data_IF_872245113696
#
_entry.id   IF_872245113696
#
_cell.length_a   1.000
_cell.length_b   1.000
_cell.length_c   1.000
_cell.angle_alpha   90.00
_cell.angle_beta   90.00
_cell.angle_gamma   90.00
#
_symmetry.space_group_name_H-M   'P 1'
#
loop_
_entity.id
_entity.type
_entity.pdbx_description
1 polymer ?
#
# COMPACT_ATOMS: atom_id res chain seq x y z
N UNK A 1 -0.50 -27.52 -6.06
CA UNK A 1 -0.48 -26.24 -5.92
C UNK A 1 -1.34 -24.89 -6.46
N UNK A 2 -1.82 -23.84 -6.03
CA UNK A 2 -2.73 -23.62 -6.24
C UNK A 2 -2.06 -22.44 -7.82
N UNK A 3 -3.04 -22.59 -8.30
CA UNK A 3 -2.51 -21.35 -9.70
C UNK A 3 -2.44 -20.01 -9.30
N UNK A 4 -1.45 -19.70 -8.94
CA UNK A 4 -1.17 -18.10 -8.97
C UNK A 4 -1.22 -17.45 -10.49
N UNK A 5 -2.19 -16.41 -10.60
CA UNK A 5 -2.21 -15.39 -11.10
C UNK A 5 -0.92 -14.66 -11.77
N UNK A 6 -1.07 -14.26 -12.69
CA UNK A 6 -0.07 -13.80 -13.81
C UNK A 6 0.61 -12.60 -13.27
N UNK A 7 -0.31 -11.93 -12.50
CA UNK A 7 -0.01 -10.45 -11.48
C UNK A 7 0.93 -10.99 -10.28
N UNK A 8 0.46 -11.71 -9.73
CA UNK A 8 1.68 -12.46 -8.35
C UNK A 8 2.38 -13.45 -8.79
N UNK A 9 2.95 -13.57 -10.19
CA UNK A 9 4.64 -14.32 -10.58
C UNK A 9 5.11 -12.77 -10.90
N UNK A 10 4.56 -11.93 -11.77
CA UNK A 10 5.11 -10.68 -12.17
C UNK A 10 5.62 -10.25 -10.72
N UNK A 11 4.76 -9.80 -9.82
CA UNK A 11 5.10 -9.24 -8.48
C UNK A 11 6.02 -9.75 -7.73
N UNK A 12 6.32 -11.29 -7.74
CA UNK A 12 7.02 -11.91 -6.65
C UNK A 12 8.42 -11.72 -7.54
N UNK A 13 8.50 -11.69 -8.66
CA UNK A 13 9.66 -11.88 -9.12
C UNK A 13 10.55 -10.40 -9.21
N UNK A 14 9.02 -9.09 -9.16
CA UNK A 14 9.53 -7.68 -8.68
C UNK A 14 10.49 -7.74 -7.17
N UNK A 15 9.75 -8.65 -6.22
CA UNK A 15 9.77 -8.14 -5.05
C UNK A 15 11.00 -9.24 -4.61
N UNK A 16 11.83 -10.32 -5.64
CA UNK A 16 13.01 -10.63 -5.29
C UNK A 16 13.87 -10.30 -5.96
N UNK A 17 13.77 -9.30 -6.69
CA UNK A 17 15.00 -8.57 -7.40
C UNK A 17 14.75 -7.41 -6.65
N UNK A 18 13.99 -6.75 -5.70
CA UNK A 18 14.63 -5.79 -4.95
C UNK A 18 15.12 -6.07 -3.57
N UNK A 19 14.67 -7.18 -2.97
CA UNK A 19 15.00 -7.96 -2.11
C UNK A 19 16.90 -8.63 -2.52
N UNK A 20 16.94 -8.29 -3.63
CA UNK A 20 18.49 -8.61 -4.00
C UNK A 20 19.34 -7.41 -4.23
N UNK A 21 18.63 -6.55 -4.78
CA UNK A 21 19.43 -4.87 -5.12
C UNK A 21 19.79 -4.40 -3.74
N UNK A 22 18.94 -4.67 -2.74
CA UNK A 22 19.04 -4.02 -1.37
C UNK A 22 19.94 -5.00 -0.42
N UNK A 23 20.33 -6.22 -0.90
CA UNK A 23 20.82 -7.23 -0.26
C UNK A 23 20.03 -7.68 0.98
N UNK A 24 18.88 -7.70 0.90
CA UNK A 24 18.08 -7.84 2.17
C UNK A 24 17.90 -9.42 2.72
N UNK A 25 18.10 -9.93 3.77
CA UNK A 25 17.95 -11.17 4.27
C UNK A 25 16.75 -11.71 3.93
N UNK A 26 16.60 -13.00 3.05
CA UNK A 26 15.27 -13.58 2.77
C UNK A 26 14.77 -14.44 3.46
N UNK A 27 14.16 -14.42 4.48
CA UNK A 27 13.75 -15.02 5.86
C UNK A 27 12.45 -16.05 5.25
N UNK A 28 12.35 -16.93 4.55
CA UNK A 28 13.15 -18.33 5.10
C UNK A 28 14.21 -18.52 3.92
N UNK A 29 15.94 -19.53 4.66
CA UNK A 29 16.94 -19.99 3.16
C UNK A 29 15.31 -20.81 2.25
N UNK A 30 15.96 -20.00 1.15
CA UNK A 30 15.27 -20.78 -0.46
C UNK A 30 14.36 -19.91 -0.87
N UNK A 31 14.07 -18.33 -1.04
CA UNK A 31 13.52 -17.50 -1.75
C UNK A 31 14.17 -16.67 -2.55
N UNK A 32 14.97 -17.76 -3.68
CA UNK A 32 16.24 -17.15 -4.35
C UNK A 32 15.46 -16.91 -5.21
N UNK A 33 14.42 -17.54 -5.82
CA UNK A 33 13.71 -17.33 -7.45
C UNK A 33 12.09 -17.15 -7.33
N UNK A 34 11.51 -16.74 -8.46
CA UNK A 34 9.71 -17.01 -8.54
C UNK A 34 9.82 -18.39 -8.50
N UNK A 35 8.74 -18.28 -7.24
CA UNK A 35 7.87 -19.70 -7.01
C UNK A 35 8.14 -20.68 -6.05
N UNK A 36 9.56 -20.41 -5.47
CA UNK A 36 10.01 -20.99 -4.32
C UNK A 36 9.07 -20.21 -3.35
N UNK A 37 7.75 -18.90 -2.88
CA UNK A 37 7.27 -18.58 -2.09
C UNK A 37 6.52 -19.51 -1.87
N UNK A 38 6.17 -20.42 -0.57
CA UNK A 38 4.69 -20.81 -0.48
C UNK A 38 4.13 -20.03 0.64
N UNK A 39 4.31 -19.24 0.62
CA UNK A 39 3.62 -18.10 1.97
C UNK A 39 2.79 -17.01 1.21
N UNK A 40 1.86 -16.30 1.37
CA UNK A 40 1.66 -14.86 1.04
C UNK A 40 2.68 -13.85 0.47
N UNK A 41 2.44 -13.60 -0.80
CA UNK A 41 3.65 -11.99 -1.36
C UNK A 41 3.16 -11.06 -0.15
N UNK A 42 2.65 -10.88 0.34
CA UNK A 42 2.38 -9.55 1.77
C UNK A 42 3.60 -9.98 2.68
N UNK A 43 3.64 -11.10 2.83
CA UNK A 43 4.30 -11.59 4.16
C UNK A 43 6.29 -11.03 3.32
N UNK A 44 6.29 -11.56 2.40
CA UNK A 44 7.49 -10.96 2.13
C UNK A 44 7.65 -9.36 1.90
N UNK A 45 6.40 -8.37 1.50
CA UNK A 45 6.64 -6.98 1.79
C UNK A 45 6.42 -6.68 2.91
N UNK A 46 6.05 -7.03 3.81
CA UNK A 46 5.85 -6.92 5.42
C UNK A 46 7.51 -6.61 5.79
N UNK A 47 8.36 -8.00 5.59
CA UNK A 47 9.53 -8.68 5.98
C UNK A 47 10.61 -7.77 5.75
N UNK A 48 10.03 -6.60 4.20
CA UNK A 48 10.98 -6.23 3.45
C UNK A 48 10.90 -4.42 4.37
N UNK A 49 9.59 -4.15 4.84
CA UNK A 49 9.62 -3.04 5.38
C UNK A 49 10.32 -2.99 6.88
N UNK A 50 10.90 -4.32 7.54
CA UNK A 50 11.60 -4.48 8.68
C UNK A 50 13.60 -3.98 8.24
N UNK A 51 13.50 -4.00 7.19
CA UNK A 51 14.64 -3.49 6.92
C UNK A 51 14.97 -2.14 6.03
N UNK A 52 13.59 -1.38 6.15
CA UNK A 52 13.55 -0.10 5.97
C UNK A 52 13.31 -0.04 4.27
N UNK A 53 12.30 -1.35 4.01
CA UNK A 53 11.96 -0.79 2.53
C UNK A 53 10.61 -1.51 2.25
N UNK A 54 10.21 -0.09 2.00
CA UNK A 54 8.30 -0.41 2.09
C UNK A 54 8.27 -0.23 0.41
N UNK A 55 7.53 -1.47 -0.10
CA UNK A 55 6.73 -1.59 -1.11
C UNK A 55 5.42 -1.62 -1.21
N UNK A 56 5.00 -0.27 -2.13
CA UNK A 56 3.59 0.09 -2.89
C UNK A 56 3.08 -0.23 -4.35
N UNK A 57 2.44 -0.67 -4.65
CA UNK A 57 1.66 -1.42 -6.05
C UNK A 57 0.38 -0.45 -6.27
N UNK A 58 0.79 0.44 -7.80
CA UNK A 58 0.06 0.96 -8.34
C UNK A 58 -0.48 0.50 -9.77
N UNK A 59 -1.71 0.65 -9.63
CA UNK A 59 -2.38 0.45 -11.16
C UNK A 59 -2.40 1.05 -12.33
N UNK A 60 -2.35 0.07 -13.23
CA UNK A 60 -1.93 1.06 -14.72
C UNK A 60 -3.31 1.18 -14.89
N UNK A 61 -4.41 0.50 -14.91
CA UNK A 61 -5.76 0.46 -15.20
C UNK A 61 -6.49 1.08 -14.96
N UNK A 62 -6.86 2.50 -15.83
CA UNK A 62 -7.77 3.59 -15.86
C UNK A 62 -6.91 4.53 -15.62
N UNK A 63 -5.54 4.29 -15.49
CA UNK A 63 -5.00 6.25 -15.45
C UNK A 63 -4.40 6.21 -16.66
N UNK A 64 -4.22 7.32 -17.09
CA UNK A 64 -3.35 8.28 -18.07
C UNK A 64 -1.68 8.03 -17.75
N UNK A 65 -0.83 8.04 -18.21
CA UNK A 65 0.59 7.77 -17.64
C UNK A 65 1.14 8.97 -16.76
N UNK A 66 0.63 10.50 -17.34
CA UNK A 66 1.32 11.50 -16.76
C UNK A 66 0.38 11.64 -15.30
N UNK A 67 -1.03 11.19 -15.16
CA UNK A 67 -1.73 11.47 -13.98
C UNK A 67 -1.07 10.28 -13.10
N UNK A 68 -1.27 9.14 -13.60
CA UNK A 68 -0.05 7.94 -12.74
C UNK A 68 1.34 8.22 -11.85
N UNK A 69 2.05 9.17 -12.92
CA UNK A 69 2.96 9.69 -12.31
C UNK A 69 3.10 10.73 -11.66
N UNK A 70 2.61 11.76 -12.01
CA UNK A 70 1.54 13.19 -10.63
C UNK A 70 1.52 11.96 -9.46
N UNK A 71 0.64 11.22 -9.52
CA UNK A 71 0.12 10.73 -8.17
C UNK A 71 1.09 9.72 -7.25
N UNK A 72 1.99 9.13 -8.21
CA UNK A 72 3.34 8.47 -7.52
C UNK A 72 4.16 9.39 -6.83
N UNK A 73 4.32 10.84 -7.30
CA UNK A 73 5.03 11.61 -6.77
C UNK A 73 4.35 12.54 -5.67
N UNK A 74 3.51 12.82 -5.97
CA UNK A 74 2.55 13.05 -4.35
C UNK A 74 2.46 12.16 -3.55
N UNK A 75 2.29 10.63 -3.99
CA UNK A 75 2.40 9.79 -2.77
C UNK A 75 4.01 9.87 -1.97
N UNK A 76 4.91 9.88 -3.37
CA UNK A 76 6.20 9.71 -2.54
C UNK A 76 7.00 11.26 -1.63
N UNK A 77 6.39 12.27 -1.99
CA UNK A 77 6.35 13.48 -1.30
C UNK A 77 5.56 13.29 -0.07
N UNK A 78 3.98 13.17 -0.14
CA UNK A 78 3.49 13.39 1.24
C UNK A 78 4.51 11.74 2.54
N UNK A 79 4.33 10.70 1.88
CA UNK A 79 5.07 9.68 2.71
C UNK A 79 6.68 10.15 3.23
N UNK A 80 7.24 11.07 2.38
CA UNK A 80 8.63 11.27 2.71
C UNK A 80 8.58 12.87 3.60
N UNK A 81 7.41 13.61 3.68
CA UNK A 81 7.19 14.52 4.80
C UNK A 81 6.65 14.04 6.38
N UNK A 82 6.03 12.74 6.17
CA UNK A 82 5.91 11.52 7.14
C UNK A 82 6.86 11.82 8.01
N UNK A 83 8.07 10.39 7.04
CA UNK A 83 8.95 10.50 7.04
C UNK A 83 9.75 11.16 8.32
N UNK A 84 10.49 12.21 7.32
CA UNK A 84 11.41 13.13 7.69
C UNK A 84 10.88 14.04 9.19
N UNK A 85 9.24 14.25 9.39
CA UNK A 85 8.98 14.59 10.34
C UNK A 85 8.85 13.65 11.55
N UNK A 86 8.83 12.33 11.54
CA UNK A 86 8.93 11.47 12.19
C UNK A 86 10.04 11.33 13.21
N UNK A 87 11.41 11.00 11.85
CA UNK A 87 12.41 10.93 12.43
C UNK A 87 13.16 12.51 12.94
N UNK A 88 12.83 13.71 12.45
CA UNK A 88 13.52 14.91 13.29
C UNK A 88 12.39 15.12 14.48
N UNK A 89 11.53 14.25 14.75
CA UNK A 89 11.07 14.12 16.30
C UNK A 89 11.43 13.45 17.11
N UNK A 90 11.53 12.24 16.60
CA UNK A 90 12.10 11.24 17.18
C UNK A 90 12.85 10.54 17.51
N UNK A 91 14.21 11.04 16.31
CA UNK A 91 15.00 10.52 16.07
C UNK A 91 16.36 11.41 15.90
N UNK A 92 16.16 12.60 16.76
CA UNK A 92 16.95 13.79 16.17
C UNK A 92 18.69 14.11 16.23
N UNK A 93 19.25 13.16 17.45
CA UNK A 93 20.51 12.35 17.04
C UNK A 93 20.84 11.87 16.07
N UNK A 94 20.43 10.89 14.97
CA UNK A 94 20.09 10.36 13.63
C UNK A 94 20.28 11.48 12.29
N UNK A 95 21.35 10.96 11.65
CA UNK A 95 21.32 11.93 10.61
C UNK A 95 20.62 11.08 9.64
N UNK A 96 19.35 10.52 10.00
CA UNK A 96 18.67 9.37 9.15
C UNK A 96 18.80 10.16 7.37
N UNK A 97 19.17 8.79 6.78
CA UNK A 97 19.11 8.83 5.26
C UNK A 97 18.10 9.71 4.87
N UNK A 98 17.81 10.46 3.81
CA UNK A 98 16.78 11.33 3.42
C UNK A 98 16.06 9.89 2.75
N UNK A 99 14.65 9.77 2.60
CA UNK A 99 13.66 8.81 2.14
C UNK A 99 14.04 8.95 0.59
N UNK A 100 14.71 7.69 0.09
CA UNK A 100 14.44 7.56 -1.38
C UNK A 100 13.08 6.97 -1.72
N UNK A 101 12.98 6.75 -3.07
CA UNK A 101 11.83 6.37 -3.61
C UNK A 101 11.89 5.76 -4.95
N UNK A 102 12.55 4.60 -5.79
CA UNK A 102 12.32 3.86 -7.01
C UNK A 102 11.09 3.12 -7.45
N UNK A 103 11.26 3.36 -8.22
CA UNK A 103 10.01 2.18 -9.32
C UNK A 103 10.24 1.12 -10.13
N UNK A 104 9.37 0.20 -10.03
CA UNK A 104 9.66 -1.02 -10.83
C UNK A 104 8.43 -1.44 -11.82
N UNK A 105 9.09 -1.40 -12.96
CA UNK A 105 7.53 -1.55 -14.29
C UNK A 105 6.89 -2.75 -14.39
N UNK A 106 5.86 -3.33 -14.30
CA UNK A 106 5.28 -4.14 -14.79
C UNK A 106 4.01 -4.18 -16.11
N UNK A 107 3.75 -4.89 -17.05
CA UNK A 107 2.62 -4.84 -17.52
C UNK A 107 1.33 -4.26 -17.46
N UNK A 108 0.90 -4.66 -16.36
CA UNK A 108 0.00 -4.21 -15.57
C UNK A 108 -0.28 -2.78 -14.40
N UNK A 109 0.84 -3.29 -14.03
CA UNK A 109 1.32 -2.17 -12.91
C UNK A 109 2.29 -1.96 -12.31
N UNK A 110 3.00 -1.14 -11.59
CA UNK A 110 4.17 0.18 -10.96
C UNK A 110 3.95 -0.71 -9.80
N UNK A 111 5.10 -0.77 -9.18
CA UNK A 111 6.08 -1.20 -8.30
C UNK A 111 6.93 -0.12 -7.50
N UNK A 112 6.32 0.91 -6.57
CA UNK A 112 6.78 1.86 -5.82
C UNK A 112 7.65 1.42 -4.67
N UNK A 113 9.00 1.63 -4.55
CA UNK A 113 9.94 1.22 -3.71
C UNK A 113 10.56 2.07 -2.67
N UNK A 114 10.42 2.62 -1.05
CA UNK A 114 10.68 3.82 -0.52
C UNK A 114 11.69 2.80 0.24
N UNK A 115 12.76 3.36 0.37
CA UNK A 115 14.03 3.15 1.15
C UNK A 115 14.78 4.14 2.09
N UNK A 116 14.65 4.28 3.50
CA UNK A 116 14.95 5.14 4.31
C UNK A 116 15.99 4.77 5.33
N UNK A 117 16.84 5.51 6.26
CA UNK A 117 17.61 4.95 7.05
C UNK A 117 17.12 5.02 8.39
N UNK A 118 16.21 4.46 8.19
CA UNK A 118 15.28 4.41 9.99
C UNK A 118 14.12 3.72 9.81
N UNK A 119 14.47 2.26 9.96
CA UNK A 119 13.73 1.18 9.32
C UNK A 119 12.35 1.18 10.83
N UNK A 120 12.42 1.78 12.14
CA UNK A 120 10.80 1.59 12.63
C UNK A 120 9.92 2.35 11.69
N UNK A 121 10.64 3.90 11.61
CA UNK A 121 9.72 4.87 10.61
C UNK A 121 8.90 4.08 9.59
N UNK A 122 9.87 3.34 8.86
CA UNK A 122 8.74 2.75 7.34
C UNK A 122 8.93 1.75 8.06
N UNK A 123 8.84 0.76 9.05
CA UNK A 123 7.85 -0.32 9.66
C UNK A 123 5.96 0.05 10.35
N UNK A 124 6.41 1.07 10.76
CA UNK A 124 5.49 1.62 10.94
C UNK A 124 4.49 2.33 10.01
N UNK A 125 5.21 2.91 8.94
CA UNK A 125 4.25 3.49 7.76
C UNK A 125 4.11 2.31 7.06
N UNK A 126 4.42 1.16 6.98
CA UNK A 126 4.35 0.20 6.19
C UNK A 126 3.23 -0.79 7.04
N UNK A 127 3.18 -0.73 7.65
CA UNK A 127 2.65 -1.63 8.90
C UNK A 127 1.03 -1.19 9.42
N UNK A 128 0.97 -0.21 9.90
CA UNK A 128 -0.24 0.83 10.36
C UNK A 128 -0.84 1.83 9.52
N UNK A 129 0.16 2.72 9.04
CA UNK A 129 -0.12 3.91 8.10
C UNK A 129 -0.77 3.69 6.54
N UNK A 130 -0.01 3.41 5.71
CA UNK A 130 -0.69 2.74 4.49
C UNK A 130 -2.01 2.01 4.39
N UNK A 131 -1.71 0.49 5.11
CA UNK A 131 -2.85 -0.17 5.58
C UNK A 131 -4.20 0.88 5.69
N UNK A 132 -4.13 1.45 6.76
CA UNK A 132 -5.34 2.69 7.11
C UNK A 132 -5.89 3.59 6.11
N UNK A 133 -4.72 4.25 5.53
CA UNK A 133 -4.73 5.06 4.09
C UNK A 133 -5.67 4.29 2.65
N UNK A 134 -5.23 3.13 3.00
CA UNK A 134 -5.63 1.93 1.67
C UNK A 134 -7.09 1.72 2.38
N UNK A 135 -7.75 1.28 3.13
CA UNK A 135 -8.59 1.16 3.90
C UNK A 135 -9.87 2.78 3.57
N UNK A 136 -9.60 3.47 4.02
CA UNK A 136 -10.05 4.73 3.89
C UNK A 136 -9.84 5.40 2.66
N UNK A 137 -9.14 4.81 1.52
CA UNK A 137 -9.50 5.31 0.01
C UNK A 137 -11.13 5.29 -0.43
N UNK A 138 -11.57 6.36 -0.90
CA UNK A 138 -12.57 6.47 -1.77
C UNK A 138 -13.81 6.73 -0.44
N UNK A 139 -13.19 6.21 0.77
CA UNK A 139 -14.47 6.64 1.89
C UNK A 139 -14.45 8.01 2.77
N UNK A 140 -15.45 8.26 2.98
CA UNK A 140 -15.43 9.73 3.96
C UNK A 140 -14.55 9.50 4.99
N UNK A 141 -14.04 10.95 4.89
CA UNK A 141 -12.53 11.56 6.24
C UNK A 141 -13.11 10.65 7.64
N UNK A 142 -12.58 9.76 7.86
CA UNK A 142 -12.42 8.98 9.50
C UNK A 142 -12.73 10.31 10.16
N UNK A 143 -13.79 10.02 11.53
CA UNK A 143 -13.76 10.79 12.80
C UNK A 143 -12.45 10.79 13.31
N UNK A 144 -12.20 12.02 13.85
CA UNK A 144 -10.43 12.37 14.15
C UNK A 144 -10.74 11.75 15.30
N UNK A 145 -11.48 10.33 16.28
CA UNK A 145 -10.97 9.77 17.10
C UNK A 145 -10.34 8.32 16.83
N UNK A 146 -10.34 8.14 15.44
CA UNK A 146 -9.98 7.18 14.95
C UNK A 146 -8.61 7.65 14.36
N UNK A 147 -8.27 9.23 13.69
CA UNK A 147 -7.00 9.32 13.34
C UNK A 147 -6.51 9.38 14.73
N UNK A 148 -6.53 10.07 15.77
CA UNK A 148 -6.18 9.53 16.84
C UNK A 148 -5.76 8.33 17.50
N UNK A 149 -6.36 7.79 17.80
CA UNK A 149 -6.27 6.14 17.95
C UNK A 149 -4.91 6.09 17.08
N UNK A 150 -5.31 5.91 15.48
CA UNK A 150 -3.90 5.56 14.66
C UNK A 150 -2.66 6.24 15.13
N UNK A 151 -3.11 7.45 15.48
CA UNK A 151 -1.66 8.23 15.76
C UNK A 151 -1.01 7.70 17.52
N UNK A 152 -1.88 7.12 18.29
CA UNK A 152 -1.58 6.47 19.60
C UNK A 152 -0.61 5.27 19.32
N UNK A 153 -1.33 4.67 18.26
CA UNK A 153 -0.28 3.40 17.61
C UNK A 153 0.87 3.49 17.35
N UNK A 154 0.83 4.53 16.02
CA UNK A 154 2.03 4.65 15.52
C UNK A 154 3.14 5.11 16.69
N UNK A 155 2.65 6.11 17.68
CA UNK A 155 3.67 6.63 18.53
C UNK A 155 4.30 5.47 19.90
N UNK A 156 2.91 4.28 19.85
CA UNK A 156 3.33 3.11 20.85
C UNK A 156 4.38 2.56 20.08
N UNK A 157 4.19 1.89 18.87
CA UNK A 157 5.07 1.37 18.08
C UNK A 157 6.90 2.06 17.87
N UNK A 158 6.59 3.40 17.94
CA UNK A 158 7.66 4.11 18.13
C UNK A 158 8.83 4.18 19.08
N UNK A 159 7.87 3.46 19.99
CA UNK A 159 8.12 3.71 21.73
C UNK A 159 8.65 5.58 21.95
N UNK A 160 7.73 5.99 21.39
CA UNK A 160 7.45 7.45 21.92
C UNK A 160 6.61 8.01 22.86
N UNK A 161 6.87 8.90 23.38
CA UNK A 161 5.73 9.41 24.69
C UNK A 161 4.52 10.13 24.19
N UNK A 162 2.77 9.84 24.40
CA UNK A 162 2.34 10.44 23.86
C UNK A 162 2.37 12.30 24.16
N UNK A 163 2.53 13.05 23.56
CA UNK A 163 2.19 14.52 23.57
C UNK A 163 1.44 14.71 22.17
N UNK A 164 0.00 15.68 23.43
CA UNK A 164 -0.84 16.14 22.45
C UNK A 164 -0.16 17.08 21.04
N UNK A 165 0.55 17.89 21.31
CA UNK A 165 1.28 18.11 19.79
C UNK A 165 1.55 17.53 18.63
N UNK A 166 2.31 16.25 19.54
CA UNK A 166 3.11 14.99 18.75
C UNK A 166 1.64 14.73 17.60
N UNK A 167 0.36 14.01 18.52
CA UNK A 167 -0.17 13.95 17.66
C UNK A 167 -1.04 14.78 17.02
N UNK A 168 -1.49 15.93 17.47
CA UNK A 168 -2.06 16.54 16.12
C UNK A 168 -1.06 17.14 14.96
N UNK A 169 0.20 16.81 15.41
CA UNK A 169 0.73 16.86 13.52
C UNK A 169 0.63 15.87 13.07
N UNK A 170 0.56 14.43 13.74
CA UNK A 170 0.76 13.11 12.94
C UNK A 170 -0.93 13.09 11.72
N UNK A 171 -1.66 13.72 13.13
CA UNK A 171 -3.68 13.01 12.22
C UNK A 171 -3.67 14.58 10.97
N UNK A 172 -2.37 15.80 11.22
CA UNK A 172 -2.60 16.80 10.20
C UNK A 172 -1.56 16.28 8.85
N UNK A 173 -0.86 15.62 8.79
CA UNK A 173 0.26 14.68 7.88
C UNK A 173 -0.78 13.72 6.91
N UNK A 174 -1.71 13.09 7.87
CA UNK A 174 -2.44 11.40 7.48
C UNK A 174 -3.69 12.26 6.69
N UNK A 175 -4.01 13.36 7.00
CA UNK A 175 -5.14 13.87 6.07
C UNK A 175 -5.37 13.96 5.07
N UNK A 176 -3.76 14.52 4.33
CA UNK A 176 -3.39 14.59 3.14
C UNK A 176 -3.73 13.29 2.48
N UNK A 177 -2.88 12.33 2.94
CA UNK A 177 -2.58 10.94 2.19
C UNK A 177 -4.23 10.09 1.85
N UNK A 178 -4.89 10.45 2.67
CA UNK A 178 -6.31 10.09 3.13
C UNK A 178 -7.61 10.30 1.81
N UNK A 179 -7.34 11.88 1.03
CA UNK A 179 -7.02 12.14 0.13
C UNK A 179 -6.90 12.00 -1.24
N UNK A 180 -5.64 11.39 -1.14
CA UNK A 180 -5.32 10.34 -2.32
C UNK A 180 -5.85 9.88 -3.68
N UNK A 181 -5.29 10.37 -4.78
CA UNK A 181 -6.25 9.95 -5.79
C UNK A 181 -5.74 8.68 -6.56
N UNK A 182 -4.64 8.05 -5.82
CA UNK A 182 -3.93 6.66 -6.18
C UNK A 182 -4.61 5.71 -5.49
N UNK A 183 -5.28 4.58 -6.07
CA UNK A 183 -5.55 2.93 -5.42
C UNK A 183 -4.47 2.36 -5.38
N UNK A 184 -3.80 2.51 -3.95
CA UNK A 184 -2.71 1.46 -3.48
C UNK A 184 -3.38 0.13 -3.97
N UNK A 185 -2.66 -0.72 -4.15
CA UNK A 185 -2.97 -2.04 -4.27
C UNK A 185 -2.30 -2.66 -3.27
N UNK A 186 -3.11 -3.39 -2.29
CA UNK A 186 -2.47 -4.21 -1.02
C UNK A 186 -1.29 -4.72 -1.33
N UNK A 187 -0.27 -4.93 -0.95
CA UNK A 187 0.66 -5.76 -0.67
C UNK A 187 0.78 -5.61 0.98
N UNK A 188 -0.11 -5.69 1.78
CA UNK A 188 -0.05 -6.06 3.67
C UNK A 188 -1.37 -6.21 3.58
N UNK A 189 -2.18 -7.32 4.57
CA UNK A 189 -3.29 -7.66 5.16
C UNK A 189 -3.47 -6.46 6.40
N UNK A 190 -4.12 -5.46 6.36
CA UNK A 190 -4.10 -4.54 7.55
C UNK A 190 -4.61 -5.44 8.89
N UNK A 191 -4.10 -5.52 9.86
CA UNK A 191 -4.03 -6.42 11.05
C UNK A 191 -5.52 -5.20 11.62
N UNK A 192 -5.33 -4.01 11.45
CA UNK A 192 -6.47 -3.39 11.84
C UNK A 192 -8.17 -3.45 11.08
N UNK A 193 -8.76 -4.89 11.81
CA UNK A 193 -9.83 -4.38 12.39
C UNK A 193 -10.38 -3.43 13.42
N UNK A 194 -11.30 -2.14 12.51
CA UNK A 194 -12.01 -1.69 13.60
C UNK A 194 -12.95 -2.11 14.12
N UNK A 195 -12.54 -2.24 15.54
CA UNK A 195 -14.22 -2.77 16.41
C UNK A 195 -14.94 -1.76 15.54
N UNK A 196 -16.15 -3.06 15.54
CA UNK A 196 -17.56 -2.52 14.39
C UNK A 196 -18.14 -1.65 16.11
N UNK A 197 -18.82 -0.91 15.18
CA UNK A 197 -19.21 0.34 15.99
C UNK A 197 -20.39 -0.57 17.11
N UNK A 198 -20.19 0.10 18.14
CA UNK A 198 -21.17 -0.17 19.24
C UNK A 198 -22.46 -0.60 18.82
N UNK A 199 -23.56 -1.57 18.68
CA UNK A 199 -24.54 -2.00 18.27
C UNK A 199 -25.74 -0.93 18.85
N UNK A 200 -25.28 -0.06 19.47
CA UNK A 200 -26.33 0.89 20.41
C UNK A 200 -26.29 2.68 19.65
N UNK A 201 -25.46 2.09 18.21
CA UNK A 201 -25.63 3.35 17.74
C UNK A 201 -26.64 3.19 16.22
N UNK A 202 -27.47 2.24 16.12
CA UNK A 202 -28.19 2.39 15.46
C UNK A 202 -29.71 2.54 15.73
N UNK A 203 -29.63 4.27 15.51
CA UNK A 203 -30.89 5.11 15.84
C UNK A 203 -31.84 4.36 15.05
N UNK A 204 -32.60 3.87 15.46
CA UNK A 204 -34.33 3.90 14.14
C UNK A 204 -34.34 4.98 13.35
N UNK A 205 -33.96 3.92 12.22
CA UNK A 205 -34.25 5.31 11.01
C UNK A 205 -35.33 4.26 9.53
N UNK A 206 -36.87 4.93 10.13
CA UNK A 206 -37.88 4.21 9.51
C UNK A 206 -37.68 2.94 8.54
N UNK A 207 -38.46 1.86 8.92
CA UNK A 207 -39.23 0.97 8.18
C UNK A 207 -39.91 1.42 6.57
N UNK A 208 -39.17 0.50 5.68
CA UNK A 208 -39.79 0.79 4.38
C UNK A 208 -40.83 -0.45 4.75
N UNK A 209 -42.29 0.19 4.29
CA UNK A 209 -43.36 -1.38 4.46
C UNK A 209 -42.86 -1.59 2.89
N UNK A 210 -43.03 -3.43 3.96
CA UNK A 210 -43.38 -4.12 2.73
C UNK A 210 -44.47 -4.92 2.16
N UNK A 211 -45.10 -3.59 1.05
CA UNK A 211 -46.38 -4.26 0.23
C UNK A 211 -45.62 -4.27 -0.95
N UNK A 212 -46.34 -4.92 -1.95
CA UNK A 212 -45.86 -5.48 -3.33
C UNK A 212 -44.60 -5.45 -3.92
N UNK A 213 -44.91 -6.90 -4.13
CA UNK A 213 -44.72 -7.52 -5.16
C UNK A 213 -44.87 -9.25 -5.15
N UNK A 214 -45.27 -9.88 -5.44
CA UNK A 214 -46.05 -11.38 -5.64
C UNK A 214 -45.60 -11.42 -7.56
N UNK A 215 -45.34 -12.68 -7.83
CA UNK A 215 -45.82 -13.39 -9.40
C UNK A 215 -44.53 -13.03 -10.49
N UNK A 216 -43.91 -14.57 -9.91
CA UNK A 216 -43.83 -15.47 -10.99
C UNK A 216 -42.83 -14.95 -12.22
N UNK A 217 -42.08 -15.98 -13.33
CA UNK A 217 -42.53 -17.22 -13.69
C UNK A 217 -40.90 -17.68 -14.30
N UNK A 218 -41.24 -19.24 -14.07
CA UNK A 218 -40.66 -20.10 -15.31
C UNK A 218 -39.47 -20.30 -14.92
N UNK A 219 -39.18 -21.67 -15.20
CA UNK A 219 -37.85 -22.21 -15.42
C UNK A 219 -37.91 -23.33 -16.35
N UNK A 220 -36.87 -22.89 -17.39
CA UNK A 220 -36.77 -23.97 -18.68
C UNK A 220 -34.71 -24.11 -18.49
N UNK A 221 -34.55 -25.80 -18.96
CA UNK A 221 -33.33 -25.91 -18.94
C UNK A 221 -33.05 -25.61 -20.76
N UNK A 222 -31.72 -25.20 -20.52
CA UNK A 222 -31.30 -25.80 -22.00
C UNK A 222 -29.83 -25.85 -22.41
N UNK A 223 -30.10 -27.32 -23.31
CA UNK A 223 -28.68 -27.92 -23.72
C UNK A 223 -28.00 -27.74 -24.33
N UNK A 224 -26.78 -27.59 -24.88
CA UNK A 224 -25.57 -27.96 -26.15
C UNK A 224 -24.80 -27.58 -25.84
N UNK A 225 -23.79 -27.70 -26.06
CA UNK A 225 -22.28 -28.19 -26.81
C UNK A 225 -21.09 -27.05 -26.58
N UNK A 226 -20.44 -27.82 -26.16
CA UNK A 226 -18.88 -27.92 -26.63
C UNK A 226 -18.67 -27.80 -28.09
N UNK A 227 -17.25 -27.45 -28.72
CA UNK A 227 -16.28 -28.00 -28.50
C UNK A 227 -15.25 -26.26 -28.94
N UNK A 228 -13.73 -26.68 -28.20
CA UNK A 228 -12.52 -26.70 -29.13
C UNK A 228 -11.15 -26.31 -28.07
N UNK A 229 -10.51 -27.01 -27.78
CA UNK A 229 -9.20 -27.48 -27.47
C UNK A 229 -8.26 -25.71 -28.18
N UNK A 230 -7.36 -25.44 -27.13
CA UNK A 230 -6.50 -24.40 -27.86
C UNK A 230 -5.62 -24.72 -27.21
N UNK A 231 -4.23 -25.62 -27.53
CA UNK A 231 -3.09 -25.81 -27.23
C UNK A 231 -2.46 -24.51 -26.18
N UNK A 232 -1.91 -24.61 -25.14
CA UNK A 232 -1.49 -23.69 -24.54
C UNK A 232 0.27 -23.60 -25.12
N UNK A 233 0.16 -22.02 -26.09
CA UNK A 233 1.20 -21.39 -25.91
C UNK A 233 2.43 -21.21 -24.89
N UNK A 234 3.48 -21.36 -25.05
CA UNK A 234 4.42 -21.19 -24.05
C UNK A 234 4.87 -19.61 -24.16
N UNK A 235 4.51 -19.35 -22.83
CA UNK A 235 4.49 -17.74 -22.92
C UNK A 235 6.60 -17.79 -22.04
N UNK A 236 6.74 -16.75 -23.19
CA UNK A 236 8.25 -16.55 -22.86
C UNK A 236 7.74 -15.56 -21.27
N UNK A 237 8.89 -15.68 -20.29
CA UNK A 237 8.74 -14.57 -19.81
C UNK A 237 9.14 -13.24 -19.48
N UNK A 238 7.79 -12.65 -19.50
CA UNK A 238 7.65 -11.06 -19.92
C UNK A 238 9.04 -10.44 -19.56
N UNK A 239 9.80 -9.63 -20.30
CA UNK A 239 10.86 -9.04 -19.78
C UNK A 239 10.94 -7.58 -18.45
N UNK A 240 11.11 -8.20 -17.15
CA UNK A 240 10.70 -6.73 -16.46
C UNK A 240 11.82 -5.80 -17.00
N UNK A 241 11.47 -4.65 -17.08
CA UNK A 241 12.24 -3.91 -18.03
C UNK A 241 12.69 -2.87 -16.87
N UNK A 242 13.80 -2.94 -15.92
CA UNK A 242 13.99 -1.88 -14.61
C UNK A 242 14.23 -0.50 -15.66
N UNK A 243 13.45 0.14 -15.74
CA UNK A 243 13.66 1.84 -15.94
C UNK A 243 13.90 2.67 -14.49
N UNK A 244 15.08 2.67 -14.28
CA UNK A 244 15.58 3.28 -13.52
C UNK A 244 15.40 4.99 -14.27
N UNK A 245 14.13 5.72 -13.91
CA UNK A 245 14.48 7.20 -13.93
C UNK A 245 15.13 7.51 -12.90
N UNK A 246 16.46 7.42 -13.16
CA UNK A 246 17.44 8.34 -11.96
C UNK A 246 17.20 9.92 -12.63
N UNK A 247 15.70 10.08 -12.24
CA UNK A 247 15.33 11.12 -12.02
C UNK A 247 15.66 11.38 -10.81
N UNK A 248 16.70 12.35 -9.78
CA UNK A 248 16.43 12.27 -8.67
C UNK A 248 14.82 12.41 -8.55
N UNK A 249 14.28 12.16 -7.39
CA UNK A 249 12.56 12.60 -7.07
C UNK A 249 13.29 14.21 -6.95
N UNK A 250 12.01 14.90 -7.09
CA UNK A 250 12.11 16.00 -7.10
C UNK A 250 12.71 16.22 -5.72
N UNK A 251 13.95 17.46 -5.06
CA UNK A 251 14.40 17.56 -3.90
C UNK A 251 13.04 18.58 -2.96
N UNK A 252 11.98 17.47 -2.64
CA UNK A 252 10.62 18.19 -1.85
C UNK A 252 10.95 18.95 -0.75
N UNK A 253 12.50 19.14 -0.58
CA UNK A 253 12.77 19.88 0.62
C UNK A 253 13.46 21.14 0.22
N UNK A 254 13.50 21.48 -1.37
CA UNK A 254 13.32 22.52 -1.97
C UNK A 254 12.56 23.75 -1.45
N UNK A 255 10.98 22.96 -1.72
CA UNK A 255 9.62 23.84 -1.52
C UNK A 255 9.24 24.28 -0.11
N UNK A 256 10.47 24.10 0.91
CA UNK A 256 9.86 24.44 2.27
C UNK A 256 11.25 25.23 2.83
N UNK A 257 12.17 25.75 1.89
CA UNK A 257 13.30 26.87 2.11
C UNK A 257 12.64 28.09 2.67
N UNK A 258 12.62 28.63 3.62
CA UNK A 258 11.99 30.22 3.61
C UNK A 258 12.59 31.21 2.90
N UNK A 259 12.00 31.91 1.74
CA UNK A 259 12.96 32.57 0.99
C UNK A 259 13.13 33.70 2.24
N UNK A 260 14.34 33.93 2.59
CA UNK A 260 15.55 35.15 3.27
C UNK A 260 15.24 36.44 2.74
#
# INVERSE_FOLDING_TARGET
MANRSKFDLQLEHILITIANDYNLPLTPPGWQKPGDLQMPLNNLAEHMNRYGVMVMVADKHGHDEISLKQALLECTRMQGQFYDYMVTQLYATQSGKPMEANYYEADDFLVLVMTAGVAPVIEVMGLQLIPFVVEYYRQPEPPYRVLLRLADLVLEDLYAEPEQSLHDAIITRIRPMLSMKLRPLRLIPSVFTPAPPPADMLLEGDEPSLEDQRLDDEFEPDTGDNPAAQEPRRTQPASVSRRTLRAPLPDWRSDNRPER
#
